data_IF_748329342164
#
_entry.id   IF_748329342164
#
_cell.length_a   1.000
_cell.length_b   1.000
_cell.length_c   1.000
_cell.angle_alpha   90.00
_cell.angle_beta   90.00
_cell.angle_gamma   90.00
#
_symmetry.space_group_name_H-M   'P 1'
#
loop_
_entity.id
_entity.type
_entity.pdbx_description
1 polymer ?
#
# COMPACT_ATOMS: atom_id res chain seq x y z
N UNK A 1 5.91 -2.96 -2.00
CA UNK A 1 6.68 -2.35 -0.86
C UNK A 1 7.86 -3.31 0.05
N UNK A 2 8.49 -2.99 0.93
CA UNK A 2 9.62 -3.45 1.60
C UNK A 2 9.55 -3.05 3.28
N UNK A 3 9.72 -3.95 4.10
CA UNK A 3 10.05 -3.59 5.63
C UNK A 3 11.00 -2.83 5.86
N UNK A 4 11.26 -2.55 7.01
CA UNK A 4 11.80 -1.48 7.33
C UNK A 4 12.72 -2.11 7.89
N UNK A 5 14.29 -1.11 7.68
CA UNK A 5 15.40 -1.79 8.51
C UNK A 5 15.05 -1.73 10.07
N UNK A 6 15.86 -2.53 10.97
CA UNK A 6 15.69 -1.96 12.71
C UNK A 6 15.76 -0.94 13.13
N UNK A 7 16.77 -0.42 12.13
CA UNK A 7 17.14 1.23 12.22
C UNK A 7 16.41 2.32 12.19
N UNK A 8 15.78 1.50 10.87
CA UNK A 8 14.98 2.93 10.34
C UNK A 8 13.41 3.10 10.97
N UNK A 9 12.90 1.63 11.27
CA UNK A 9 12.05 1.56 12.16
C UNK A 9 12.21 2.25 13.83
N UNK A 10 13.20 2.35 14.18
CA UNK A 10 13.46 3.20 15.48
C UNK A 10 13.78 4.44 15.52
N UNK A 11 13.84 4.97 14.31
CA UNK A 11 13.87 6.73 13.67
C UNK A 11 12.59 7.27 13.75
N UNK A 12 12.13 8.23 14.99
CA UNK A 12 10.73 8.90 14.87
C UNK A 12 10.20 9.82 13.60
N UNK A 13 11.46 10.04 13.17
CA UNK A 13 11.20 10.59 11.61
C UNK A 13 10.74 9.85 10.65
N UNK A 14 10.66 8.83 10.83
CA UNK A 14 10.25 7.78 9.54
C UNK A 14 8.94 7.05 10.16
N UNK A 15 7.82 7.69 9.64
CA UNK A 15 6.73 7.08 9.15
C UNK A 15 6.15 6.61 8.37
N UNK A 16 5.61 4.94 9.04
CA UNK A 16 5.56 3.97 7.89
C UNK A 16 3.87 4.22 7.75
N UNK A 17 3.64 4.22 6.33
CA UNK A 17 2.00 4.48 5.85
C UNK A 17 1.59 3.00 5.07
N UNK A 18 0.69 2.39 5.81
CA UNK A 18 -0.13 1.26 5.35
C UNK A 18 -0.93 1.47 3.73
N UNK A 19 0.06 0.14 3.04
CA UNK A 19 -0.59 0.75 1.51
C UNK A 19 -2.03 -0.75 1.21
N UNK A 20 -1.78 -1.61 2.28
CA UNK A 20 -2.89 -3.11 2.18
C UNK A 20 -3.76 -2.98 1.42
N UNK A 21 -4.68 -1.75 2.11
CA UNK A 21 -6.17 -1.78 1.58
C UNK A 21 -6.07 -1.70 0.14
N UNK A 22 -5.21 -0.44 -0.53
CA UNK A 22 -5.06 0.05 -1.90
C UNK A 22 -4.74 -1.46 -2.43
N UNK A 23 -3.85 -1.91 -2.34
CA UNK A 23 -3.40 -3.19 -3.06
C UNK A 23 -4.41 -4.35 -2.94
N UNK A 24 -5.04 -4.63 -1.77
CA UNK A 24 -6.25 -5.80 -1.72
C UNK A 24 -7.22 -5.22 -2.37
N UNK A 25 -7.86 -4.04 -2.80
CA UNK A 25 -8.75 -3.60 -3.52
C UNK A 25 -8.59 -3.31 -5.25
N UNK A 26 -6.95 -3.14 -5.48
CA UNK A 26 -6.50 -3.44 -6.62
C UNK A 26 -6.55 -4.94 -6.94
N UNK A 27 -6.11 -5.87 -6.64
CA UNK A 27 -6.25 -7.61 -6.78
C UNK A 27 -8.14 -7.30 -7.26
N UNK A 28 -8.82 -7.41 -6.25
CA UNK A 28 -10.44 -7.68 -6.50
C UNK A 28 -10.88 -7.09 -7.90
N UNK A 29 -10.28 -5.93 -7.89
CA UNK A 29 -10.74 -4.86 -9.49
C UNK A 29 -10.07 -5.42 -10.36
N UNK A 30 -9.23 -5.95 -10.22
CA UNK A 30 -8.19 -7.20 -11.79
C UNK A 30 -9.00 -8.04 -11.64
N UNK A 31 -9.15 -8.67 -10.57
CA UNK A 31 -10.02 -10.12 -10.46
C UNK A 31 -11.13 -10.07 -11.34
N UNK A 32 -12.43 -9.02 -10.90
CA UNK A 32 -14.05 -8.48 -11.87
C UNK A 32 -13.49 -7.65 -12.71
N UNK A 33 -11.99 -7.29 -13.35
CA UNK A 33 -12.09 -6.41 -14.54
C UNK A 33 -12.51 -5.62 -14.60
N UNK A 34 -12.39 -5.00 -13.12
CA UNK A 34 -12.95 -3.00 -13.03
C UNK A 34 -11.89 -2.48 -13.74
N UNK A 35 -12.32 -1.19 -13.68
CA UNK A 35 -10.62 -0.23 -13.89
C UNK A 35 -10.22 0.08 -12.47
N UNK A 36 -8.59 -0.23 -12.41
CA UNK A 36 -7.87 0.16 -10.80
C UNK A 36 -7.77 1.78 -10.71
N UNK A 37 -7.89 2.51 -11.94
CA UNK A 37 -7.77 3.78 -11.99
C UNK A 37 -9.15 4.93 -11.15
N UNK A 38 -9.49 4.14 -10.92
CA UNK A 38 -10.70 4.70 -9.67
C UNK A 38 -10.16 4.46 -8.66
N UNK A 39 -8.94 4.21 -8.31
CA UNK A 39 -8.47 4.22 -6.29
C UNK A 39 -7.51 5.72 -6.77
N UNK A 40 -7.53 6.58 -8.04
CA UNK A 40 -6.84 7.56 -7.28
C UNK A 40 -7.42 9.34 -7.86
N UNK A 41 -8.59 9.28 -7.46
CA UNK A 41 -9.15 10.34 -7.16
C UNK A 41 -8.38 11.80 -6.52
#
# INVERSE_FOLDING_TARGET
>A
TIPLSPEAAKNPKVAQVSVAPLIAEAIVRVHEGRSVSALFR
#
